data_IF_030897308830
#
_entry.id   IF_030897308830
#
_cell.length_a   1.000
_cell.length_b   1.000
_cell.length_c   1.000
_cell.angle_alpha   90.00
_cell.angle_beta   90.00
_cell.angle_gamma   90.00
#
_symmetry.space_group_name_H-M   'P 1'
#
loop_
_entity.id
_entity.type
_entity.pdbx_description
1 polymer ?
#
# COMPACT_ATOMS: atom_id res chain seq x y z
N UNK A 1 18.88 -15.85 -5.77
CA UNK A 1 18.54 -14.24 -5.08
C UNK A 1 18.53 -14.34 -3.34
N UNK A 2 19.46 -13.63 -3.05
CA UNK A 2 19.24 -13.28 -1.19
C UNK A 2 18.32 -13.16 -1.00
N UNK A 3 17.93 -13.36 0.13
CA UNK A 3 16.34 -12.37 0.51
C UNK A 3 16.65 -11.78 1.96
N UNK A 4 16.16 -10.81 1.66
CA UNK A 4 16.63 -10.28 3.15
C UNK A 4 15.35 -9.41 4.10
N UNK A 5 15.58 -10.01 5.67
CA UNK A 5 14.41 -9.81 6.37
C UNK A 5 14.29 -8.58 6.50
N UNK A 6 12.97 -7.93 7.12
CA UNK A 6 12.57 -6.47 6.94
C UNK A 6 11.51 -6.42 8.14
N UNK A 7 12.16 -5.58 9.64
CA UNK A 7 10.77 -5.41 10.30
C UNK A 7 10.17 -4.30 9.57
N UNK A 8 8.79 -4.13 10.04
CA UNK A 8 8.15 -2.68 9.87
C UNK A 8 7.07 -2.75 10.93
N UNK A 9 7.57 -1.37 11.89
CA UNK A 9 6.31 -1.29 13.04
C UNK A 9 4.99 0.00 12.06
N UNK A 10 4.28 -1.37 12.45
CA UNK A 10 2.79 -0.31 12.23
C UNK A 10 1.99 -0.76 13.15
N UNK A 11 1.15 0.24 13.46
CA UNK A 11 -0.17 0.31 14.46
C UNK A 11 -0.85 -0.63 13.99
N UNK A 12 -1.63 -1.22 15.58
CA UNK A 12 -2.05 -2.40 15.50
C UNK A 12 -3.14 -1.85 14.81
N UNK A 13 -4.34 -1.10 14.34
CA UNK A 13 -5.24 -0.59 14.04
C UNK A 13 -4.81 -0.55 12.58
N UNK A 14 -4.15 0.09 11.67
CA UNK A 14 -3.87 -0.15 10.68
C UNK A 14 -3.36 -0.86 9.52
N UNK A 15 -2.74 -1.63 10.59
CA UNK A 15 -2.77 -3.60 10.31
C UNK A 15 -3.70 -4.20 10.29
N UNK A 16 -4.87 -4.23 11.24
CA UNK A 16 -5.80 -5.09 10.97
C UNK A 16 -6.26 -4.51 9.81
N UNK A 17 -6.48 -3.44 9.28
CA UNK A 17 -7.08 -2.82 8.57
C UNK A 17 -7.25 -3.31 7.32
N UNK A 18 -5.63 -3.08 6.98
CA UNK A 18 -5.03 -3.75 6.00
C UNK A 18 -5.07 -4.70 5.73
N UNK A 19 -4.50 -5.76 6.61
CA UNK A 19 -4.53 -7.18 6.33
C UNK A 19 -6.42 -7.70 6.12
N UNK A 20 -7.25 -7.14 6.67
CA UNK A 20 -8.59 -7.29 6.31
C UNK A 20 -8.68 -7.24 4.76
N UNK A 21 -8.52 -5.88 4.48
CA UNK A 21 -8.74 -5.54 2.89
C UNK A 21 -7.35 -5.80 1.84
N UNK A 22 -6.36 -6.49 1.93
CA UNK A 22 -5.48 -7.09 1.23
C UNK A 22 -5.87 -8.90 1.10
N UNK A 23 -6.29 -9.02 1.88
CA UNK A 23 -7.21 -10.38 2.21
C UNK A 23 -8.49 -10.65 1.41
N UNK A 24 -9.07 -9.53 1.16
CA UNK A 24 -9.88 -9.80 0.11
C UNK A 24 -9.72 -9.16 -1.13
N UNK A 25 -8.82 -8.98 -1.28
CA UNK A 25 -7.97 -8.82 -2.97
C UNK A 25 -7.05 -10.07 -2.82
N UNK A 26 -7.06 -10.82 -2.46
CA UNK A 26 -6.46 -12.45 -2.38
C UNK A 26 -5.10 -12.49 -1.96
N UNK A 27 -4.58 -10.87 -1.08
CA UNK A 27 -3.09 -11.35 -0.87
C UNK A 27 -2.71 -11.46 0.18
N UNK A 28 -1.98 -11.46 1.10
CA UNK A 28 -1.57 -11.12 2.36
C UNK A 28 -0.31 -9.71 2.49
N UNK A 29 -0.14 -9.27 3.63
CA UNK A 29 -0.02 -7.76 3.61
C UNK A 29 1.71 -7.61 3.38
N UNK A 30 2.47 -9.30 3.36
CA UNK A 30 4.14 -9.17 2.68
C UNK A 30 4.13 -9.49 1.28
N UNK A 31 2.95 -9.42 0.80
CA UNK A 31 2.71 -9.53 -0.77
C UNK A 31 2.45 -8.31 -0.73
N UNK A 32 1.57 -7.52 -0.31
CA UNK A 32 1.50 -6.28 -0.65
C UNK A 32 2.25 -5.48 -0.36
N UNK A 33 3.26 -5.50 0.50
CA UNK A 33 4.54 -4.47 0.54
C UNK A 33 5.36 -4.59 -0.22
N UNK A 34 5.69 -6.14 -0.64
CA UNK A 34 6.89 -6.69 -2.06
C UNK A 34 6.05 -5.94 -3.64
N UNK A 35 5.09 -5.60 -3.30
CA UNK A 35 4.38 -5.29 -4.81
C UNK A 35 4.66 -3.73 -4.43
N UNK A 36 4.27 -2.93 -3.65
CA UNK A 36 4.53 -1.54 -3.33
C UNK A 36 5.80 -1.15 -3.42
N UNK A 37 6.89 -1.60 -2.99
CA UNK A 37 8.50 -1.78 -3.49
C UNK A 37 8.96 -2.03 -4.17
N UNK A 38 8.34 -3.01 -5.21
CA UNK A 38 8.59 -3.43 -6.59
C UNK A 38 7.93 -2.11 -7.56
N UNK A 39 6.85 -1.54 -7.43
CA UNK A 39 6.55 -0.51 -8.27
C UNK A 39 7.07 0.77 -7.89
N UNK A 40 7.39 0.95 -6.76
CA UNK A 40 8.54 2.12 -6.60
C UNK A 40 9.85 2.09 -7.11
N UNK A 41 10.05 0.94 -7.18
CA UNK A 41 11.41 1.16 -7.95
C UNK A 41 11.23 0.82 -9.51
N UNK A 42 10.61 0.41 -9.91
CA UNK A 42 10.23 0.16 -11.49
C UNK A 42 10.29 1.37 -11.89
N UNK A 43 8.99 2.35 -11.02
CA UNK A 43 8.48 3.71 -11.57
C UNK A 43 9.27 5.00 -10.79
N UNK A 44 10.20 4.75 -10.31
CA UNK A 44 11.48 5.83 -9.84
C UNK A 44 10.39 6.00 -9.18
N UNK A 45 9.42 6.65 -8.30
CA UNK A 45 8.71 7.62 -7.42
C UNK A 45 7.63 6.63 -6.31
N UNK A 46 7.39 7.37 -5.86
CA UNK A 46 5.97 6.62 -5.06
C UNK A 46 4.76 6.22 -5.45
N UNK A 47 4.65 4.80 -5.69
CA UNK A 47 3.16 4.33 -6.56
C UNK A 47 2.12 5.13 -6.07
N UNK A 48 1.66 6.22 -5.05
CA UNK A 48 0.80 6.63 -4.99
C UNK A 48 0.69 8.39 -5.15
N UNK A 49 -0.16 8.91 -4.95
CA UNK A 49 -0.48 10.20 -4.70
C UNK A 49 0.13 10.78 -3.77
N UNK A 50 0.74 12.34 -3.51
CA UNK A 50 1.31 12.47 -2.39
C UNK A 50 0.91 13.85 -2.58
N UNK A 51 -0.20 14.02 -1.69
CA UNK A 51 -0.93 15.42 -1.93
C UNK A 51 -2.20 15.32 -0.80
N UNK A 52 -2.45 16.60 -0.84
CA UNK A 52 -3.80 16.74 -0.01
C UNK A 52 -4.97 15.93 -0.94
N UNK A 53 -5.61 15.16 -0.11
CA UNK A 53 -6.66 14.45 -0.68
C UNK A 53 -7.61 15.93 -1.70
N UNK A 54 -7.84 15.70 -2.92
CA UNK A 54 -8.94 16.32 -3.85
C UNK A 54 -10.02 15.53 -3.34
N UNK A 55 -10.74 16.45 -2.70
CA UNK A 55 -12.62 16.10 -2.54
C UNK A 55 -12.83 16.32 -3.93
N UNK A 56 -13.32 15.07 -3.93
CA UNK A 56 -14.26 14.95 -5.35
C UNK A 56 -15.00 16.16 -5.37
N UNK A 57 -15.35 17.28 -6.02
CA UNK A 57 -16.03 18.14 -7.03
C UNK A 57 -17.47 17.25 -7.30
N UNK A 58 -18.61 16.55 -6.42
CA UNK A 58 -19.66 16.27 -7.29
C UNK A 58 -19.97 17.48 -8.24
N UNK A 59 -19.96 16.89 -9.48
CA UNK A 59 -20.27 17.57 -10.64
C UNK A 59 -21.45 17.40 -10.48
N UNK A 60 -22.54 18.10 -10.08
CA UNK A 60 -23.92 17.96 -9.78
C UNK A 60 -24.20 17.89 -11.43
N UNK A 61 -25.17 16.92 -12.15
CA UNK A 61 -25.71 16.81 -12.97
C UNK A 61 -26.91 16.84 -12.88
#
# INVERSE_FOLDING_TARGET
MKMSATTINIDDETKKEAQELFKDLGMNLTTAVNIFLKQAVREQRIPFYVGEPKHKEETGE
#
